data_IF_183262834727
#
_entry.id   IF_183262834727
#
_cell.length_a   1.000
_cell.length_b   1.000
_cell.length_c   1.000
_cell.angle_alpha   90.00
_cell.angle_beta   90.00
_cell.angle_gamma   90.00
#
_symmetry.space_group_name_H-M   'P 1'
#
loop_
_entity.id
_entity.type
_entity.pdbx_description
1 polymer ?
#
# COMPACT_ATOMS: atom_id res chain seq x y z
N UNK A 1 81.59 13.25 -38.78
CA UNK A 1 80.55 12.66 -38.13
C UNK A 1 79.39 12.07 -38.70
N UNK A 2 78.74 11.41 -38.98
CA UNK A 2 77.40 11.37 -39.62
C UNK A 2 76.59 10.87 -37.79
N UNK A 3 75.68 12.08 -37.14
CA UNK A 3 74.88 10.91 -36.09
C UNK A 3 74.35 9.78 -36.71
N UNK A 4 74.29 8.73 -35.91
CA UNK A 4 73.41 8.06 -36.29
C UNK A 4 71.98 7.78 -36.06
N UNK A 5 71.23 7.52 -37.36
CA UNK A 5 69.70 7.59 -36.95
C UNK A 5 68.88 7.12 -35.95
N UNK A 6 69.37 5.93 -35.38
CA UNK A 6 68.71 5.55 -34.37
C UNK A 6 69.92 5.83 -32.79
N UNK A 7 70.39 6.81 -33.04
CA UNK A 7 71.15 7.18 -31.46
C UNK A 7 70.06 7.25 -30.23
N UNK A 8 70.40 6.20 -29.39
CA UNK A 8 69.16 6.31 -28.56
C UNK A 8 68.53 4.97 -28.21
N UNK A 9 68.26 4.43 -29.30
CA UNK A 9 67.61 3.09 -29.88
C UNK A 9 68.20 1.85 -29.55
N UNK A 10 67.70 1.52 -28.27
CA UNK A 10 67.96 0.08 -27.22
C UNK A 10 68.06 -1.59 -28.10
N UNK A 11 66.97 -1.51 -28.41
CA UNK A 11 66.92 -2.13 -29.63
C UNK A 11 66.22 -2.21 -30.88
N UNK A 12 66.65 -2.09 -31.88
CA UNK A 12 65.91 -2.25 -33.41
C UNK A 12 65.69 -3.65 -34.01
N UNK A 13 64.57 -3.58 -34.29
CA UNK A 13 63.93 -4.58 -35.08
C UNK A 13 63.31 -4.01 -36.64
N UNK A 14 64.13 -4.74 -37.81
CA UNK A 14 63.86 -4.47 -39.37
C UNK A 14 63.54 -5.46 -40.03
N UNK A 15 62.42 -5.29 -40.58
CA UNK A 15 61.54 -6.12 -41.03
C UNK A 15 61.73 -5.70 -42.59
N UNK A 16 62.28 -6.58 -43.68
CA UNK A 16 62.18 -6.80 -45.17
C UNK A 16 63.25 -6.10 -45.56
N UNK A 17 64.52 -6.23 -44.57
CA UNK A 17 65.77 -5.15 -44.74
C UNK A 17 66.36 -5.10 -46.31
N UNK A 18 66.49 -6.60 -47.09
CA UNK A 18 66.60 -6.08 -48.74
C UNK A 18 67.83 -6.60 -48.59
N UNK A 19 68.37 -5.89 -49.85
CA UNK A 19 69.67 -6.15 -50.63
C UNK A 19 70.72 -4.91 -50.13
N UNK A 20 69.79 -3.74 -49.36
CA UNK A 20 70.55 -2.36 -49.94
C UNK A 20 70.48 -1.58 -49.13
N UNK A 21 69.90 -2.51 -47.45
CA UNK A 21 69.95 -1.79 -46.20
C UNK A 21 71.22 -1.11 -45.95
N UNK A 22 71.48 0.59 -45.45
CA UNK A 22 72.36 0.62 -45.19
C UNK A 22 72.49 0.47 -43.33
N UNK A 23 73.56 -0.13 -42.83
CA UNK A 23 73.82 -0.57 -41.83
C UNK A 23 74.42 1.23 -41.20
N UNK A 24 74.71 1.60 -41.83
CA UNK A 24 75.72 2.63 -41.22
C UNK A 24 75.20 3.57 -40.31
N UNK A 25 73.60 3.84 -40.76
CA UNK A 25 72.66 4.46 -39.40
C UNK A 25 72.24 3.95 -38.19
N UNK A 26 73.08 2.59 -38.09
CA UNK A 26 72.51 2.34 -36.51
C UNK A 26 73.78 2.17 -35.90
N UNK A 27 73.24 2.93 -34.30
CA UNK A 27 74.93 3.06 -33.23
C UNK A 27 75.46 1.76 -32.95
N UNK A 28 76.83 1.35 -32.58
CA UNK A 28 77.01 0.20 -31.81
C UNK A 28 76.46 -0.67 -31.08
N UNK A 29 76.51 0.58 -30.11
CA UNK A 29 75.66 -0.07 -28.93
C UNK A 29 74.10 -0.74 -29.16
N UNK A 30 72.96 -0.41 -30.26
CA UNK A 30 71.87 -1.09 -30.40
C UNK A 30 71.96 -2.19 -31.02
N UNK A 31 71.14 -2.84 -30.22
CA UNK A 31 70.79 -4.64 -30.20
C UNK A 31 69.89 -4.52 -31.79
N UNK A 32 70.47 -5.07 -33.27
CA UNK A 32 69.89 -5.21 -34.02
C UNK A 32 69.25 -6.68 -34.34
N UNK A 33 68.21 -6.87 -34.73
CA UNK A 33 67.30 -8.04 -35.26
C UNK A 33 67.13 -7.63 -37.08
N UNK A 34 67.48 -8.23 -37.66
CA UNK A 34 67.68 -7.95 -39.32
C UNK A 34 66.74 -9.14 -39.82
N UNK A 35 65.67 -9.08 -40.57
CA UNK A 35 65.08 -9.82 -40.77
C UNK A 35 64.51 -10.29 -42.36
N UNK A 36 64.63 -11.20 -43.02
CA UNK A 36 64.34 -11.26 -44.25
C UNK A 36 63.94 -12.52 -45.30
N UNK A 37 63.24 -12.61 -45.97
CA UNK A 37 62.47 -13.70 -46.48
C UNK A 37 63.88 -14.13 -46.98
N UNK A 38 64.23 -13.61 -48.00
CA UNK A 38 65.51 -13.70 -48.92
C UNK A 38 66.46 -14.24 -48.00
N UNK A 39 66.98 -15.57 -47.78
CA UNK A 39 68.20 -15.33 -47.42
C UNK A 39 69.47 -15.04 -47.94
N UNK A 40 69.37 -15.01 -49.20
CA UNK A 40 71.17 -14.53 -49.92
C UNK A 40 70.54 -13.07 -49.56
N UNK A 41 70.08 -12.00 -49.34
CA UNK A 41 70.23 -10.82 -48.91
C UNK A 41 71.20 -11.16 -47.91
N UNK A 42 70.20 -11.62 -46.92
CA UNK A 42 70.57 -11.25 -45.30
C UNK A 42 72.33 -11.77 -45.46
N UNK A 43 72.64 -13.31 -46.25
CA UNK A 43 74.23 -13.15 -46.22
C UNK A 43 75.11 -12.47 -46.67
N UNK A 44 74.59 -11.50 -47.83
CA UNK A 44 74.85 -10.47 -47.80
C UNK A 44 75.25 -9.14 -47.17
N UNK A 45 74.45 -9.25 -46.23
CA UNK A 45 74.81 -8.16 -45.53
C UNK A 45 75.53 -8.52 -44.21
N UNK A 46 75.50 -9.97 -44.10
CA UNK A 46 76.43 -10.12 -42.61
C UNK A 46 77.79 -10.33 -43.30
N UNK A 47 77.70 -10.53 -44.80
CA UNK A 47 79.42 -10.29 -45.37
C UNK A 47 79.95 -8.58 -44.80
N UNK A 48 78.74 -7.50 -45.47
CA UNK A 48 78.99 -6.37 -45.45
C UNK A 48 79.68 -6.05 -43.90
N UNK A 49 78.77 -6.32 -42.84
CA UNK A 49 79.16 -6.40 -41.51
C UNK A 49 79.66 -6.68 -41.07
N UNK A 50 80.26 -7.74 -41.46
CA UNK A 50 82.19 -8.45 -40.86
C UNK A 50 82.89 -7.07 -41.25
N UNK A 51 82.74 -6.36 -42.69
CA UNK A 51 83.74 -5.93 -42.99
C UNK A 51 84.11 -4.70 -42.21
N UNK A 52 83.33 -4.06 -41.67
CA UNK A 52 83.02 -3.08 -40.38
C UNK A 52 83.40 -3.41 -39.33
N UNK A 53 84.31 -3.67 -38.64
CA UNK A 53 84.92 -3.97 -37.17
C UNK A 53 84.32 -2.87 -36.29
N UNK A 54 82.96 -3.50 -35.95
CA UNK A 54 82.63 -3.01 -34.80
C UNK A 54 80.90 -3.51 -34.14
N UNK A 55 80.46 -3.66 -35.32
CA UNK A 55 78.84 -3.93 -35.38
C UNK A 55 78.10 -5.67 -35.08
N UNK A 56 79.21 -6.40 -35.31
CA UNK A 56 78.97 -8.28 -35.53
C UNK A 56 78.21 -8.73 -34.32
N UNK A 57 78.33 -8.05 -32.90
CA UNK A 57 78.11 -8.53 -31.98
C UNK A 57 76.93 -8.31 -31.38
N UNK A 58 76.37 -7.23 -32.10
CA UNK A 58 74.75 -6.81 -31.35
C UNK A 58 73.90 -6.99 -32.86
N UNK A 59 74.37 -7.70 -34.15
CA UNK A 59 73.65 -8.40 -35.44
C UNK A 59 72.54 -9.68 -34.99
N UNK A 60 71.43 -9.70 -34.82
CA UNK A 60 70.92 -10.98 -35.00
C UNK A 60 70.09 -10.88 -36.87
N UNK A 61 70.61 -11.99 -37.48
CA UNK A 61 70.53 -12.42 -39.04
C UNK A 61 68.63 -13.21 -38.80
N UNK A 62 67.55 -12.97 -39.27
CA UNK A 62 66.56 -13.87 -39.16
C UNK A 62 65.99 -14.28 -40.68
N UNK A 63 66.48 -15.50 -41.36
CA UNK A 63 65.99 -15.62 -42.40
C UNK A 63 64.62 -16.21 -42.32
N UNK A 64 63.55 -15.70 -42.13
CA UNK A 64 62.26 -16.21 -41.99
C UNK A 64 61.33 -15.25 -42.90
N UNK A 65 60.15 -16.01 -43.43
CA UNK A 65 59.19 -15.67 -44.01
C UNK A 65 57.93 -14.77 -42.79
N UNK A 66 57.88 -13.80 -42.63
CA UNK A 66 56.90 -13.28 -41.60
C UNK A 66 55.44 -12.97 -42.35
N UNK A 67 54.47 -13.49 -41.75
CA UNK A 67 53.08 -13.33 -42.05
C UNK A 67 52.07 -12.98 -40.39
N UNK A 68 51.06 -12.27 -40.67
CA UNK A 68 50.14 -12.53 -39.39
C UNK A 68 49.30 -13.90 -39.05
N UNK A 69 49.84 -14.98 -39.54
CA UNK A 69 49.59 -16.37 -39.23
C UNK A 69 50.43 -17.11 -40.04
N UNK A 70 50.57 -18.65 -39.10
CA UNK A 70 51.54 -19.09 -39.37
C UNK A 70 50.71 -19.87 -40.62
N UNK A 71 51.22 -20.63 -41.44
CA UNK A 71 50.93 -21.34 -42.46
C UNK A 71 51.85 -22.02 -43.66
N UNK A 72 51.26 -22.36 -44.88
CA UNK A 72 52.13 -21.76 -46.44
C UNK A 72 51.17 -20.94 -47.04
N UNK A 73 52.17 -20.28 -47.84
CA UNK A 73 51.65 -18.96 -48.79
C UNK A 73 52.49 -19.21 -49.67
N UNK A 74 51.41 -18.33 -50.94
CA UNK A 74 52.42 -18.50 -52.27
C UNK A 74 53.47 -16.85 -51.96
N UNK A 75 55.07 -16.99 -52.62
CA UNK A 75 55.50 -15.72 -52.68
C UNK A 75 55.57 -15.81 -53.98
N UNK A 76 55.72 -14.28 -54.57
CA UNK A 76 55.75 -13.94 -55.88
C UNK A 76 57.08 -13.28 -56.09
N UNK A 77 58.20 -14.14 -56.46
CA UNK A 77 59.50 -13.65 -56.95
C UNK A 77 59.13 -13.24 -58.27
N UNK A 78 59.64 -11.97 -58.75
CA UNK A 78 59.84 -11.22 -59.29
C UNK A 78 61.26 -10.79 -59.90
N UNK A 79 61.66 -10.18 -61.14
CA UNK A 79 63.20 -10.25 -61.93
C UNK A 79 63.70 -8.74 -60.81
N UNK A 80 63.19 -8.29 -60.43
CA UNK A 80 63.43 -7.22 -59.45
C UNK A 80 63.46 -7.71 -58.04
N UNK A 81 63.87 -8.29 -57.31
CA UNK A 81 63.79 -9.08 -56.02
C UNK A 81 63.66 -8.19 -54.68
N UNK A 82 63.66 -7.06 -54.59
CA UNK A 82 62.92 -6.24 -53.89
C UNK A 82 62.05 -5.54 -54.14
N UNK A 83 61.20 -6.17 -55.04
CA UNK A 83 60.14 -6.10 -55.27
C UNK A 83 58.89 -7.42 -55.07
N UNK A 84 59.86 -8.66 -54.19
CA UNK A 84 59.15 -9.85 -54.54
C UNK A 84 58.60 -9.88 -52.77
N UNK A 85 57.08 -10.11 -53.06
CA UNK A 85 56.40 -10.53 -51.67
C UNK A 85 55.22 -11.55 -51.49
N UNK A 86 54.48 -11.34 -50.73
CA UNK A 86 53.54 -12.73 -50.63
C UNK A 86 52.19 -11.93 -51.35
N UNK A 87 52.02 -10.77 -51.65
CA UNK A 87 50.97 -10.39 -52.33
C UNK A 87 51.27 -10.10 -53.68
N UNK A 88 50.38 -10.67 -54.47
CA UNK A 88 49.98 -10.13 -56.05
C UNK A 88 51.26 -8.16 -56.37
N UNK A 89 51.31 -8.31 -57.28
CA UNK A 89 51.83 -6.98 -57.83
C UNK A 89 50.81 -6.60 -58.71
N UNK A 90 50.34 -5.18 -58.02
CA UNK A 90 48.68 -4.20 -59.13
C UNK A 90 49.44 -2.69 -59.09
N UNK A 91 49.83 -1.83 -58.75
CA UNK A 91 49.90 -0.22 -58.60
C UNK A 91 51.55 -0.01 -59.00
N UNK A 92 52.08 -0.79 -58.45
CA UNK A 92 53.50 -1.28 -58.87
C UNK A 92 53.95 -1.05 -59.84
N UNK A 93 53.24 -1.70 -60.60
CA UNK A 93 53.32 -2.25 -62.92
C UNK A 93 53.22 -0.90 -63.34
N UNK A 94 52.52 0.09 -63.03
CA UNK A 94 52.64 1.68 -63.08
C UNK A 94 53.82 2.13 -63.20
N UNK A 95 54.49 1.93 -62.41
CA UNK A 95 55.47 2.52 -61.50
C UNK A 95 56.93 2.53 -62.44
N UNK A 96 56.56 0.94 -62.59
CA UNK A 96 57.99 0.20 -62.58
C UNK A 96 57.44 -1.13 -64.26
N UNK A 97 57.21 -0.49 -65.52
CA UNK A 97 56.43 -1.54 -66.42
C UNK A 97 57.55 -3.01 -66.90
N UNK A 98 58.92 -2.01 -66.44
CA UNK A 98 59.76 -3.34 -66.72
C UNK A 98 59.27 -4.55 -65.87
N UNK A 99 58.51 -4.56 -64.64
CA UNK A 99 58.59 -5.60 -63.77
C UNK A 99 58.07 -7.13 -64.13
N UNK A 100 58.37 -8.30 -63.95
CA UNK A 100 57.76 -9.52 -64.84
C UNK A 100 57.91 -10.35 -63.18
N UNK A 101 56.85 -10.91 -63.01
CA UNK A 101 56.83 -12.49 -62.29
C UNK A 101 57.80 -13.61 -63.06
N UNK A 102 58.73 -13.99 -61.88
CA UNK A 102 59.54 -15.09 -62.37
C UNK A 102 59.13 -16.18 -62.62
N UNK A 103 58.76 -16.46 -61.08
CA UNK A 103 58.11 -17.85 -60.18
C UNK A 103 57.39 -17.57 -59.24
N UNK A 104 56.87 -18.57 -59.03
CA UNK A 104 55.97 -18.35 -57.25
C UNK A 104 56.26 -19.48 -56.95
N UNK A 105 56.60 -19.36 -55.53
CA UNK A 105 57.00 -20.36 -54.90
C UNK A 105 55.92 -20.71 -53.29
N UNK A 106 55.72 -21.85 -52.94
CA UNK A 106 55.43 -21.89 -51.54
C UNK A 106 56.00 -21.93 -50.47
N UNK A 107 56.15 -21.06 -49.37
CA UNK A 107 56.69 -20.72 -48.46
C UNK A 107 55.91 -20.95 -46.97
N UNK A 108 56.59 -21.17 -46.14
CA UNK A 108 56.21 -21.82 -44.68
C UNK A 108 56.24 -20.35 -43.85
N UNK A 109 55.22 -19.33 -43.47
CA UNK A 109 55.41 -18.22 -42.43
C UNK A 109 55.82 -18.64 -41.11
N UNK A 110 56.11 -17.81 -40.74
CA UNK A 110 56.23 -17.40 -38.88
C UNK A 110 55.56 -16.67 -39.09
N UNK A 111 54.19 -16.29 -37.52
CA UNK A 111 53.68 -15.76 -37.12
C UNK A 111 54.54 -14.31 -36.62
N UNK A 112 54.15 -13.23 -36.97
CA UNK A 112 55.37 -12.32 -36.63
C UNK A 112 54.80 -11.99 -34.67
N UNK A 113 53.91 -11.77 -33.84
CA UNK A 113 53.42 -12.04 -32.75
C UNK A 113 54.59 -13.16 -32.15
N UNK A 114 54.53 -14.21 -32.72
CA UNK A 114 55.52 -15.46 -32.12
C UNK A 114 57.40 -14.84 -32.37
N UNK A 115 57.19 -14.79 -33.72
CA UNK A 115 58.63 -14.02 -34.06
C UNK A 115 59.19 -13.38 -33.05
N UNK A 116 58.50 -11.70 -32.39
CA UNK A 116 58.58 -10.96 -31.54
C UNK A 116 58.50 -11.68 -29.90
N UNK A 117 58.14 -12.02 -29.95
CA UNK A 117 58.05 -12.84 -28.01
C UNK A 117 59.34 -13.52 -28.22
N UNK A 118 59.71 -13.98 -29.05
CA UNK A 118 61.54 -15.09 -28.85
C UNK A 118 62.44 -14.05 -29.26
N UNK A 119 62.38 -12.97 -29.45
CA UNK A 119 63.39 -11.60 -29.40
C UNK A 119 63.40 -11.19 -27.61
N UNK A 120 65.12 -11.21 -27.85
CA UNK A 120 65.22 -10.53 -26.46
C UNK A 120 65.11 -8.89 -26.59
N UNK A 121 63.65 -8.40 -26.57
CA UNK A 121 63.85 -6.65 -26.49
C UNK A 121 64.05 -6.19 -25.07
N UNK A 122 64.20 -4.82 -24.72
CA UNK A 122 64.41 -4.89 -23.52
C UNK A 122 63.02 -3.52 -23.95
N UNK A 123 62.69 -3.62 -22.33
CA UNK A 123 61.29 -2.90 -21.83
C UNK A 123 61.32 -1.77 -21.81
N UNK A 124 62.63 -0.76 -22.65
CA UNK A 124 62.49 0.91 -22.80
C UNK A 124 62.38 1.73 -24.37
N UNK A 125 63.49 0.90 -25.27
CA UNK A 125 63.26 1.91 -26.26
C UNK A 125 63.46 1.45 -27.50
N UNK A 126 62.33 0.25 -27.43
CA UNK A 126 62.53 -0.70 -28.81
C UNK A 126 62.04 0.02 -29.97
N UNK A 127 62.70 0.37 -31.12
CA UNK A 127 62.39 0.16 -32.72
C UNK A 127 61.87 -0.25 -33.97
N UNK A 128 60.68 -0.84 -34.09
CA UNK A 128 60.54 -1.58 -35.33
C UNK A 128 59.88 -0.79 -36.71
N UNK A 129 60.99 -1.00 -37.55
CA UNK A 129 61.16 -1.02 -38.87
C UNK A 129 60.38 -1.67 -39.59
N UNK A 130 59.59 -1.39 -40.77
CA UNK A 130 58.98 -2.49 -41.75
C UNK A 130 59.29 -1.79 -42.94
N UNK A 131 60.03 -2.51 -43.78
CA UNK A 131 60.01 -2.21 -45.28
C UNK A 131 59.51 -3.38 -45.90
N UNK A 132 58.58 -3.54 -45.48
CA UNK A 132 57.41 -4.96 -46.34
C UNK A 132 56.12 -4.00 -46.92
N UNK A 133 56.20 -3.58 -48.02
CA UNK A 133 55.02 -2.64 -47.95
C UNK A 133 53.78 -3.33 -48.16
N UNK A 134 53.57 -4.90 -48.82
CA UNK A 134 52.70 -5.64 -48.87
C UNK A 134 52.05 -5.90 -47.10
N UNK A 135 52.54 -6.22 -46.34
CA UNK A 135 52.20 -7.31 -45.12
C UNK A 135 52.73 -6.02 -44.06
N UNK A 136 52.96 -5.00 -44.54
CA UNK A 136 52.94 -3.61 -43.28
C UNK A 136 52.02 -3.81 -41.92
N UNK A 137 50.33 -3.48 -42.67
CA UNK A 137 49.49 -3.07 -42.37
C UNK A 137 48.78 -4.55 -41.25
N UNK A 138 48.53 -5.78 -42.06
CA UNK A 138 49.01 -6.74 -42.05
C UNK A 138 49.29 -7.40 -39.99
N UNK A 139 50.73 -7.15 -40.70
CA UNK A 139 51.74 -7.00 -39.38
C UNK A 139 51.82 -6.59 -38.58
N UNK A 140 51.46 -5.13 -38.19
CA UNK A 140 51.16 -4.06 -37.45
C UNK A 140 49.78 -4.51 -36.61
N UNK A 141 48.93 -5.07 -37.12
CA UNK A 141 47.46 -5.79 -36.69
C UNK A 141 47.62 -6.55 -35.74
N UNK A 142 48.37 -7.36 -36.41
CA UNK A 142 48.65 -9.42 -35.59
C UNK A 142 49.25 -8.35 -34.26
N UNK A 143 50.55 -7.87 -34.73
CA UNK A 143 51.25 -7.37 -33.21
C UNK A 143 50.11 -6.48 -32.01
N UNK A 144 49.07 -5.60 -32.66
CA UNK A 144 48.21 -4.93 -32.13
C UNK A 144 47.30 -5.96 -31.15
N UNK A 145 46.90 -7.01 -32.30
CA UNK A 145 45.99 -7.61 -31.51
C UNK A 145 46.12 -8.90 -30.25
N UNK A 146 47.78 -9.13 -30.45
CA UNK A 146 48.94 -9.73 -29.48
C UNK A 146 48.98 -8.96 -28.40
N UNK A 147 48.76 -7.75 -28.06
CA UNK A 147 48.85 -6.46 -27.32
C UNK A 147 50.74 -6.05 -27.27
N UNK A 148 51.52 -6.88 -28.61
CA UNK A 148 52.78 -6.38 -28.11
C UNK A 148 53.26 -5.15 -29.34
N UNK A 149 52.24 -4.60 -30.06
CA UNK A 149 53.15 -3.42 -30.75
C UNK A 149 53.05 -2.67 -29.44
N UNK A 150 52.94 -2.47 -28.48
CA UNK A 150 52.65 -1.41 -27.41
C UNK A 150 54.08 -1.71 -26.39
N UNK A 151 55.41 -2.50 -27.23
CA UNK A 151 56.57 -3.06 -26.66
C UNK A 151 57.54 -1.86 -27.45
N UNK A 152 56.87 -1.60 -28.64
CA UNK A 152 57.89 -0.51 -29.56
C UNK A 152 57.50 1.13 -29.35
N UNK A 153 58.04 1.64 -28.85
CA UNK A 153 57.94 3.22 -28.66
C UNK A 153 58.42 4.11 -30.21
N UNK A 154 58.90 3.54 -30.83
CA UNK A 154 59.00 4.06 -32.25
C UNK A 154 58.29 3.22 -33.48
N UNK A 155 57.94 3.30 -34.54
CA UNK A 155 57.72 2.69 -35.52
C UNK A 155 58.14 3.63 -36.79
N UNK A 156 58.85 2.77 -37.67
CA UNK A 156 59.59 3.26 -39.27
C UNK A 156 58.64 2.53 -39.96
N UNK A 157 58.00 3.27 -41.03
CA UNK A 157 57.30 2.03 -42.37
C UNK A 157 57.52 2.55 -43.19
N UNK A 158 57.80 1.66 -44.51
CA UNK A 158 57.85 2.65 -45.52
C UNK A 158 56.25 1.77 -46.18
N UNK A 159 55.88 3.22 -47.12
CA UNK A 159 54.41 2.78 -47.37
C UNK A 159 53.93 3.23 -48.99
N UNK A 160 53.11 2.98 -49.25
CA UNK A 160 52.49 3.92 -50.19
C UNK A 160 51.29 4.73 -50.40
N UNK A 161 50.76 5.70 -51.26
CA UNK A 161 49.78 6.57 -51.36
C UNK A 161 48.71 5.80 -52.07
N UNK A 162 49.17 5.26 -53.29
CA UNK A 162 48.41 3.59 -54.30
C UNK A 162 48.43 2.69 -53.70
N UNK A 163 47.67 1.80 -53.31
CA UNK A 163 47.88 0.38 -53.42
C UNK A 163 48.81 -0.57 -54.24
N UNK A 164 50.32 -0.75 -53.91
CA UNK A 164 51.26 -1.26 -54.47
C UNK A 164 51.17 -2.76 -55.05
N UNK A 165 50.87 -3.36 -54.02
CA UNK A 165 50.35 -4.94 -54.00
C UNK A 165 49.19 -5.17 -53.76
N UNK A 166 48.29 -6.61 -54.31
CA UNK A 166 46.75 -6.80 -53.85
C UNK A 166 46.48 -6.94 -52.38
N UNK A 167 45.59 -5.75 -52.21
CA UNK A 167 44.71 -5.31 -50.93
C UNK A 167 46.06 -4.92 -49.85
N UNK A 168 47.17 -4.07 -50.41
CA UNK A 168 48.27 -3.39 -49.76
C UNK A 168 47.56 -2.28 -49.42
N UNK A 169 47.81 -1.87 -47.95
CA UNK A 169 47.28 -0.56 -47.25
C UNK A 169 48.06 0.82 -47.69
N UNK A 170 47.05 1.76 -47.76
CA UNK A 170 47.80 2.59 -48.51
C UNK A 170 48.21 3.76 -47.14
N UNK A 171 49.22 4.79 -47.20
CA UNK A 171 49.87 5.78 -45.98
C UNK A 171 48.66 5.86 -45.56
N UNK A 172 47.38 6.07 -45.94
CA UNK A 172 46.04 6.66 -45.04
C UNK A 172 45.58 5.80 -44.31
N UNK A 173 45.52 4.46 -44.92
CA UNK A 173 45.03 3.12 -43.69
C UNK A 173 46.19 3.33 -42.80
N UNK A 174 47.56 2.76 -42.84
CA UNK A 174 48.61 3.04 -41.46
C UNK A 174 48.28 3.92 -40.79
N UNK A 175 48.15 5.31 -40.89
CA UNK A 175 47.92 6.70 -40.35
C UNK A 175 46.74 6.17 -39.09
N UNK A 176 45.76 6.29 -40.09
CA UNK A 176 44.23 5.56 -39.47
C UNK A 176 44.13 4.58 -38.00
N UNK A 177 45.08 4.13 -38.63
CA UNK A 177 45.28 2.82 -37.72
C UNK A 177 45.99 2.58 -36.50
N UNK A 178 47.39 3.42 -36.98
CA UNK A 178 48.07 3.94 -35.67
C UNK A 178 47.82 4.97 -35.35
N UNK A 179 46.85 5.48 -35.38
CA UNK A 179 46.39 6.47 -34.75
C UNK A 179 45.29 6.09 -33.73
N UNK A 180 44.60 4.98 -34.17
CA UNK A 180 43.82 4.49 -33.33
C UNK A 180 44.37 3.66 -32.03
N UNK A 181 45.56 2.75 -32.24
CA UNK A 181 46.74 2.45 -31.27
C UNK A 181 47.78 3.42 -30.28
N UNK A 182 47.08 4.82 -30.45
CA UNK A 182 47.98 5.77 -29.62
C UNK A 182 49.11 5.96 -30.57
N UNK A 183 49.36 5.41 -31.53
CA UNK A 183 51.12 5.94 -32.15
C UNK A 183 50.60 7.48 -32.62
N UNK A 184 50.97 8.57 -32.71
CA UNK A 184 51.67 9.98 -33.33
C UNK A 184 52.52 9.91 -34.84
N UNK A 185 52.09 10.26 -35.25
CA UNK A 185 52.99 10.78 -37.09
C UNK A 185 53.99 11.58 -36.52
N UNK A 186 55.35 11.63 -36.41
CA UNK A 186 56.63 12.51 -35.99
C UNK A 186 57.01 12.99 -37.10
N UNK A 187 57.30 11.76 -38.28
CA UNK A 187 58.02 12.23 -39.60
C UNK A 187 57.45 11.80 -40.39
N UNK A 188 57.62 12.44 -41.66
CA UNK A 188 57.45 11.51 -42.97
C UNK A 188 58.71 12.09 -43.90
N UNK A 189 58.84 11.08 -44.67
CA UNK A 189 60.16 11.49 -45.60
C UNK A 189 59.39 11.09 -47.24
N UNK A 190 59.58 12.31 -48.20
CA UNK A 190 58.90 12.11 -48.87
C UNK A 190 59.91 12.40 -50.27
N UNK A 191 60.80 11.79 -49.72
CA UNK A 191 62.04 12.23 -50.84
C UNK A 191 61.81 10.80 -52.20
N UNK A 192 61.28 9.60 -51.89
CA UNK A 192 60.44 9.00 -52.51
C UNK A 192 58.96 9.05 -52.57
N UNK A 193 58.64 9.92 -53.69
CA UNK A 193 57.00 10.41 -53.04
C UNK A 193 56.15 8.71 -53.71
N UNK A 194 56.44 8.20 -54.23
CA UNK A 194 55.53 7.02 -54.59
C UNK A 194 55.77 5.85 -53.27
N UNK A 195 56.82 6.01 -52.44
CA UNK A 195 57.08 5.19 -51.25
C UNK A 195 57.72 5.74 -50.38
N UNK A 196 56.54 6.81 -49.41
CA UNK A 196 57.16 7.36 -48.29
C UNK A 196 57.71 6.80 -47.12
N UNK A 197 58.67 7.33 -46.25
CA UNK A 197 58.60 6.66 -44.90
C UNK A 197 58.20 7.76 -43.84
N UNK A 198 57.61 6.73 -43.28
CA UNK A 198 56.97 7.22 -42.04
C UNK A 198 57.20 6.96 -40.46
N UNK A 199 57.83 7.58 -39.81
CA UNK A 199 58.33 7.75 -38.68
C UNK A 199 56.83 8.35 -37.01
N UNK A 200 56.80 7.10 -36.75
CA UNK A 200 55.76 7.22 -35.59
C UNK A 200 55.86 6.89 -33.78
N UNK A 201 55.76 7.84 -33.34
CA UNK A 201 56.10 7.23 -31.61
C UNK A 201 55.11 6.94 -30.56
N UNK A 202 54.69 6.36 -30.14
CA UNK A 202 53.84 6.08 -28.51
C UNK A 202 53.11 7.16 -27.81
N UNK A 203 51.91 7.70 -27.92
CA UNK A 203 51.67 8.46 -27.00
C UNK A 203 51.50 7.88 -25.38
N UNK A 204 52.50 8.76 -24.67
CA UNK A 204 52.65 7.56 -22.90
C UNK A 204 51.04 7.71 -22.33
N UNK A 205 50.32 8.85 -22.97
CA UNK A 205 48.91 8.93 -22.61
C UNK A 205 47.82 8.37 -22.81
N UNK A 206 48.37 7.67 -23.81
CA UNK A 206 47.05 7.05 -24.56
C UNK A 206 46.52 5.68 -24.14
N UNK A 207 47.23 5.01 -22.74
CA UNK A 207 46.49 3.52 -22.13
C UNK A 207 45.88 4.21 -21.08
N UNK A 208 46.25 5.17 -20.63
CA UNK A 208 45.53 5.92 -19.56
C UNK A 208 44.03 6.78 -20.17
N UNK A 209 44.38 7.14 -21.17
CA UNK A 209 42.95 8.00 -21.94
C UNK A 209 42.12 6.95 -22.67
N UNK A 210 42.83 5.76 -22.86
CA UNK A 210 41.79 4.71 -23.27
C UNK A 210 40.97 3.62 -21.75
N UNK A 211 41.56 3.96 -20.17
CA UNK A 211 41.42 3.32 -19.37
C UNK A 211 40.17 4.35 -18.79
N UNK A 212 40.42 5.42 -18.65
CA UNK A 212 39.75 6.48 -18.11
C UNK A 212 38.19 6.83 -19.53
N UNK A 213 38.09 6.80 -20.51
CA UNK A 213 37.28 6.62 -21.52
C UNK A 213 36.31 5.16 -20.94
N UNK A 214 37.00 4.27 -20.93
CA UNK A 214 36.28 3.04 -20.71
C UNK A 214 35.60 3.07 -18.73
N UNK A 215 36.50 3.42 -18.05
CA UNK A 215 35.46 4.39 -16.76
C UNK A 215 34.33 4.77 -17.37
N UNK A 216 34.68 6.46 -17.63
CA UNK A 216 33.67 7.00 -17.70
C UNK A 216 32.30 6.01 -18.64
N UNK A 217 32.51 5.40 -19.35
CA UNK A 217 31.42 4.76 -20.34
C UNK A 217 30.77 3.97 -19.25
N UNK A 218 30.94 2.94 -18.50
CA UNK A 218 30.60 2.30 -17.34
C UNK A 218 30.23 3.23 -16.15
N UNK A 219 30.45 4.45 -15.55
CA UNK A 219 29.82 5.18 -15.11
C UNK A 219 28.54 6.08 -15.71
N UNK A 220 28.49 6.49 -16.90
CA UNK A 220 27.27 6.68 -17.53
C UNK A 220 26.52 5.79 -17.72
N UNK A 221 26.34 4.34 -17.45
CA UNK A 221 25.91 3.52 -17.63
C UNK A 221 25.13 3.05 -16.13
N UNK A 222 25.72 3.02 -15.38
CA UNK A 222 25.65 3.04 -14.05
C UNK A 222 24.76 4.09 -13.50
N UNK A 223 25.18 5.11 -13.96
CA UNK A 223 24.18 6.42 -13.91
C UNK A 223 22.71 6.32 -14.74
N UNK A 224 22.94 6.14 -15.37
CA UNK A 224 21.57 5.54 -16.67
C UNK A 224 20.42 4.58 -16.09
N UNK A 225 21.16 3.66 -15.35
CA UNK A 225 20.57 2.75 -14.79
C UNK A 225 19.73 2.71 -13.35
N UNK A 226 21.00 3.67 -12.78
CA UNK A 226 20.23 4.17 -11.50
C UNK A 226 19.10 5.61 -11.58
N UNK A 227 19.33 6.37 -12.84
CA UNK A 227 18.06 7.25 -13.35
C UNK A 227 16.69 6.30 -13.17
N UNK A 228 17.00 5.23 -14.33
CA UNK A 228 15.70 4.97 -14.40
C UNK A 228 15.39 3.65 -12.89
N UNK A 229 16.11 3.44 -12.06
CA UNK A 229 15.35 2.75 -10.81
C UNK A 229 14.73 4.10 -9.83
N UNK A 230 15.27 5.51 -9.89
CA UNK A 230 14.54 6.37 -9.28
C UNK A 230 13.57 6.70 -10.13
N UNK A 231 13.35 6.83 -11.45
CA UNK A 231 11.98 7.34 -11.82
C UNK A 231 10.88 5.93 -12.50
N UNK A 232 11.26 4.57 -11.44
CA UNK A 232 10.69 3.57 -11.54
C UNK A 232 9.84 3.70 -10.21
N UNK A 233 10.93 4.14 -9.03
CA UNK A 233 10.67 4.30 -7.33
C UNK A 233 9.80 5.66 -7.22
N UNK A 234 9.77 7.00 -8.66
CA UNK A 234 8.83 7.71 -8.06
C UNK A 234 7.70 7.13 -8.96
N UNK A 235 7.53 6.95 -10.03
CA UNK A 235 6.19 6.74 -10.14
C UNK A 235 4.75 5.61 -9.34
N UNK A 236 5.75 4.70 -8.62
CA UNK A 236 5.22 3.78 -7.63
C UNK A 236 4.69 4.61 -6.81
N UNK A 237 5.71 5.79 -6.39
CA UNK A 237 4.83 6.55 -5.09
C UNK A 237 4.12 7.27 -5.53
N UNK A 238 3.82 7.92 -6.42
CA UNK A 238 2.62 8.74 -7.09
C UNK A 238 1.47 7.72 -7.30
N UNK A 239 2.11 6.66 -7.49
CA UNK A 239 0.58 5.78 -8.00
C UNK A 239 0.32 5.35 -6.54
N UNK A 240 1.18 5.22 -5.36
CA UNK A 240 0.71 5.25 -3.78
C UNK A 240 0.06 6.33 -3.60
N UNK A 241 0.62 7.79 -3.52
CA UNK A 241 -0.32 9.15 -3.32
C UNK A 241 -1.29 8.84 -3.63
N UNK A 242 -1.32 8.83 -5.23
CA UNK A 242 -2.78 8.73 -5.94
C UNK A 242 -4.02 7.87 -5.07
N UNK A 243 -3.74 6.55 -4.72
CA UNK A 243 -4.89 5.26 -3.86
C UNK A 243 -4.81 5.88 -2.56
N UNK A 244 -3.81 6.33 -1.78
CA UNK A 244 -4.07 7.15 -0.63
C UNK A 244 -5.12 8.30 -0.79
N UNK A 245 -5.32 9.25 -1.81
CA UNK A 245 -6.10 10.07 -2.27
C UNK A 245 -7.31 9.82 -2.23
N UNK A 246 -7.53 8.76 -2.76
CA UNK A 246 -8.97 8.22 -3.63
C UNK A 246 -9.69 7.71 -2.34
N UNK A 247 -8.63 6.92 -0.95
CA UNK A 247 -9.29 6.04 -0.45
C UNK A 247 -9.84 7.47 1.12
N UNK A 248 -8.76 8.65 1.19
CA UNK A 248 -8.95 9.66 1.86
C UNK A 248 -10.73 10.28 1.45
N UNK A 249 -10.75 10.13 0.25
CA UNK A 249 -11.82 11.15 -0.25
C UNK A 249 -12.81 10.30 -0.13
N UNK A 250 -13.11 8.92 -0.23
CA UNK A 250 -13.96 7.99 0.02
C UNK A 250 -14.16 8.26 1.82
N UNK A 251 -13.03 7.97 2.30
CA UNK A 251 -14.01 7.61 3.74
C UNK A 251 -14.09 9.46 4.48
N UNK A 252 -13.51 10.70 3.87
CA UNK A 252 -14.63 11.61 3.72
C UNK A 252 -16.37 11.83 3.47
N UNK A 253 -16.19 11.23 2.41
CA UNK A 253 -17.81 10.94 1.61
C UNK A 253 -18.65 10.31 3.15
N UNK A 254 -18.04 9.38 3.27
CA UNK A 254 -18.89 7.93 4.04
C UNK A 254 -18.92 8.55 5.65
N UNK A 255 -17.84 9.45 6.09
CA UNK A 255 -17.83 10.47 7.33
C UNK A 255 -19.01 11.63 6.95
N UNK A 256 -19.40 11.68 5.91
CA UNK A 256 -20.12 13.20 5.61
C UNK A 256 -22.10 12.23 6.00
N UNK A 257 -22.07 11.39 5.19
CA UNK A 257 -23.02 10.39 5.44
C UNK A 257 -23.50 10.05 6.94
N UNK A 258 -22.60 9.39 7.62
CA UNK A 258 -22.76 9.11 8.99
C UNK A 258 -22.85 10.37 9.57
N UNK A 259 -22.55 11.10 9.52
CA UNK A 259 -22.91 12.65 10.47
C UNK A 259 -24.44 12.82 9.95
N UNK A 260 -24.93 12.76 8.91
CA UNK A 260 -26.74 13.05 8.37
C UNK A 260 -27.20 12.28 8.54
N UNK A 261 -26.76 11.08 8.77
CA UNK A 261 -27.78 9.58 10.03
C UNK A 261 -27.65 10.15 11.00
N UNK A 262 -26.57 10.09 11.93
CA UNK A 262 -26.62 10.82 13.66
C UNK A 262 -27.54 11.74 13.64
N UNK A 263 -27.34 13.06 12.71
CA UNK A 263 -28.02 14.17 12.90
C UNK A 263 -29.56 13.63 12.91
N UNK A 264 -30.15 13.18 11.79
CA UNK A 264 -31.16 12.54 11.46
C UNK A 264 -31.98 11.91 12.68
N UNK A 265 -30.81 10.83 13.62
CA UNK A 265 -31.22 9.91 14.52
C UNK A 265 -31.74 10.91 15.97
N UNK A 266 -30.32 11.87 15.96
CA UNK A 266 -30.52 13.03 16.93
C UNK A 266 -32.10 13.88 17.04
N UNK A 267 -32.45 13.88 15.34
CA UNK A 267 -33.82 15.12 15.26
C UNK A 267 -34.96 14.45 16.28
N UNK A 268 -34.96 12.34 15.42
CA UNK A 268 -35.93 11.99 15.55
C UNK A 268 -35.86 11.57 17.19
N UNK A 269 -35.03 11.08 18.08
CA UNK A 269 -34.88 11.12 19.69
C UNK A 269 -35.44 12.55 20.18
N UNK A 270 -35.32 13.41 19.61
CA UNK A 270 -35.84 15.20 20.05
C UNK A 270 -37.21 15.20 19.80
N UNK A 271 -37.78 14.48 18.64
CA UNK A 271 -39.21 14.92 18.37
C UNK A 271 -39.80 13.47 19.67
N UNK A 272 -39.52 12.16 19.50
CA UNK A 272 -40.05 11.07 20.58
C UNK A 272 -39.30 11.63 21.84
N UNK A 273 -38.65 11.91 22.66
CA UNK A 273 -38.45 13.11 23.84
C UNK A 273 -39.55 14.16 24.23
N UNK A 274 -40.06 14.79 23.07
CA UNK A 274 -41.29 15.66 23.37
C UNK A 274 -42.44 15.39 22.67
N UNK A 275 -42.97 14.33 22.16
CA UNK A 275 -44.28 13.89 22.37
C UNK A 275 -43.95 13.05 23.81
N UNK A 276 -43.12 12.40 24.19
CA UNK A 276 -43.40 11.64 25.86
C UNK A 276 -43.37 12.75 27.08
N UNK A 277 -42.27 13.84 26.57
CA UNK A 277 -42.87 15.06 27.45
C UNK A 277 -44.13 15.54 27.68
N UNK A 278 -45.32 15.56 26.69
CA UNK A 278 -46.40 15.86 26.22
C UNK A 278 -47.32 15.20 26.86
N UNK A 279 -47.18 13.81 26.30
CA UNK A 279 -47.90 12.72 27.41
C UNK A 279 -47.45 12.84 28.82
N UNK A 280 -46.42 12.55 29.35
CA UNK A 280 -46.03 12.95 30.71
C UNK A 280 -47.12 14.19 31.12
N UNK A 281 -47.05 14.92 30.60
CA UNK A 281 -47.63 16.94 31.22
C UNK A 281 -49.38 16.31 30.85
N UNK A 282 -50.01 15.55 30.20
CA UNK A 282 -51.44 15.19 29.79
C UNK A 282 -51.86 14.23 30.81
N UNK A 283 -50.84 12.81 31.24
CA UNK A 283 -51.08 12.31 31.82
C UNK A 283 -50.99 12.60 33.48
N UNK A 284 -49.80 13.61 33.93
CA UNK A 284 -49.65 14.38 35.15
C UNK A 284 -51.36 15.20 35.17
N UNK A 285 -51.94 16.11 33.84
CA UNK A 285 -52.91 16.29 34.31
C UNK A 285 -54.19 15.73 34.60
N UNK A 286 -53.96 14.64 34.00
CA UNK A 286 -55.19 13.55 34.45
C UNK A 286 -55.09 13.20 35.63
N UNK A 287 -53.76 13.06 36.11
CA UNK A 287 -53.61 12.08 37.61
C UNK A 287 -54.13 13.26 38.85
N UNK A 288 -53.81 14.07 38.38
CA UNK A 288 -54.18 15.84 38.70
C UNK A 288 -56.27 15.52 39.44
N UNK A 289 -56.35 15.23 38.12
CA UNK A 289 -57.70 15.76 37.79
C UNK A 289 -58.43 14.07 38.49
N UNK A 290 -58.02 13.09 38.68
CA UNK A 290 -58.24 11.85 39.68
C UNK A 290 -58.03 12.22 40.71
N UNK A 291 -56.99 12.48 41.54
CA UNK A 291 -57.03 12.79 42.56
C UNK A 291 -57.57 13.79 43.03
N UNK A 292 -58.12 14.66 42.44
CA UNK A 292 -59.14 15.81 43.14
C UNK A 292 -60.65 14.71 43.14
N UNK A 293 -60.87 14.20 42.07
CA UNK A 293 -62.26 13.40 42.04
C UNK A 293 -62.23 12.30 43.48
N UNK A 294 -60.93 11.69 43.47
CA UNK A 294 -60.34 10.87 44.84
C UNK A 294 -60.84 11.83 46.21
N UNK A 295 -60.25 12.57 46.48
CA UNK A 295 -60.91 13.26 47.28
C UNK A 295 -62.16 13.61 47.24
N UNK A 296 -62.71 13.99 46.71
CA UNK A 296 -64.07 14.40 46.55
C UNK A 296 -65.04 13.73 47.09
N UNK A 297 -64.86 12.12 46.13
CA UNK A 297 -65.27 10.98 46.78
C UNK A 297 -64.98 10.41 48.24
N UNK A 298 -64.07 10.68 48.77
CA UNK A 298 -63.78 11.02 49.71
C UNK A 298 -64.40 11.08 51.08
N UNK A 299 -64.26 12.56 50.51
CA UNK A 299 -65.15 13.45 51.15
C UNK A 299 -66.69 13.04 51.28
N UNK A 300 -67.25 12.69 49.72
CA UNK A 300 -68.63 12.52 50.17
C UNK A 300 -68.91 11.14 50.51
N UNK A 301 -68.10 9.85 50.42
CA UNK A 301 -67.80 8.99 51.63
C UNK A 301 -67.95 9.27 53.51
N UNK A 302 -67.04 9.65 53.86
CA UNK A 302 -66.97 10.64 55.13
C UNK A 302 -68.32 11.40 55.44
N UNK A 303 -69.37 12.03 54.41
CA UNK A 303 -70.36 12.48 54.48
C UNK A 303 -71.43 11.58 54.75
N UNK A 304 -71.45 10.55 54.00
CA UNK A 304 -72.25 9.14 54.35
C UNK A 304 -71.94 8.23 55.39
N UNK A 305 -70.94 7.85 55.98
CA UNK A 305 -70.67 7.33 57.16
C UNK A 305 -71.12 7.72 58.53
N UNK A 306 -70.95 9.87 58.44
CA UNK A 306 -71.24 10.36 59.01
C UNK A 306 -73.07 10.17 59.20
N UNK A 307 -73.54 10.42 58.27
CA UNK A 307 -74.89 10.18 57.85
C UNK A 307 -75.18 8.65 58.61
N UNK A 308 -74.98 7.72 58.10
CA UNK A 308 -75.20 6.43 58.70
C UNK A 308 -74.85 5.84 60.00
N UNK A 309 -74.23 6.76 60.55
CA UNK A 309 -73.75 6.76 61.90
C UNK A 309 -74.76 7.55 62.74
N UNK A 310 -75.71 8.75 62.29
CA UNK A 310 -76.42 9.46 62.98
C UNK A 310 -78.02 8.51 63.10
N UNK A 311 -78.19 7.85 61.32
CA UNK A 311 -79.35 6.74 61.33
C UNK A 311 -79.08 5.80 62.60
N UNK A 312 -78.14 4.92 62.49
CA UNK A 312 -77.77 4.36 63.73
C UNK A 312 -78.05 4.49 65.25
N UNK A 313 -78.11 5.84 65.14
CA UNK A 313 -78.15 6.58 66.86
C UNK A 313 -79.65 6.49 66.54
N UNK A 314 -80.16 7.25 65.86
CA UNK A 314 -81.80 7.60 65.66
C UNK A 314 -82.40 5.55 65.60
N UNK A 315 -81.76 4.99 64.88
CA UNK A 315 -82.71 3.64 65.58
C UNK A 315 -81.91 2.80 66.18
N UNK A 316 -81.34 2.93 67.31
CA UNK A 316 -80.97 2.68 68.71
C UNK A 316 -82.19 3.50 69.28
N UNK A 317 -82.18 4.64 69.19
CA UNK A 317 -82.95 5.68 70.11
C UNK A 317 -84.85 5.30 69.74
N UNK A 318 -84.91 5.06 68.87
CA UNK A 318 -86.36 4.31 68.19
C UNK A 318 -86.45 2.86 68.24
N UNK A 319 -85.57 1.70 68.72
CA UNK A 319 -85.64 0.90 69.17
C UNK A 319 -85.96 0.86 71.06
N UNK A 320 -85.38 1.71 71.85
CA UNK A 320 -85.24 1.69 73.59
C UNK A 320 -86.67 2.55 73.37
N UNK A 321 -87.32 3.43 72.08
CA UNK A 321 -88.30 3.71 72.67
C UNK A 321 -89.64 2.67 72.17
N UNK A 322 -89.59 2.21 71.29
CA UNK A 322 -90.46 1.13 71.37
C UNK A 322 -90.47 -0.19 72.38
N UNK A 323 -89.30 -0.24 72.85
CA UNK A 323 -89.24 -1.32 74.12
C UNK A 323 -90.10 -0.88 75.36
N UNK A 324 -89.60 0.73 75.82
CA UNK A 324 -90.59 1.38 76.79
C UNK A 324 -92.19 1.31 76.81
N UNK A 325 -92.83 1.26 75.23
CA UNK A 325 -94.07 1.07 74.98
C UNK A 325 -94.16 0.07 75.18
N UNK A 326 -93.97 -1.24 75.03
CA UNK A 326 -94.09 -2.62 75.24
C UNK A 326 -94.37 -3.03 76.94
N UNK A 327 -93.61 -2.15 77.14
CA UNK A 327 -93.58 -2.94 78.83
C UNK A 327 -94.89 -2.05 79.57
N UNK A 328 -94.95 -0.51 79.07
CA UNK A 328 -96.32 0.35 79.30
C UNK A 328 -97.60 -0.82 79.08
N UNK A 329 -97.30 -0.90 77.85
CA UNK A 329 -98.51 -1.78 77.16
C UNK A 329 -99.13 -3.09 78.36
N UNK A 330 -97.95 -3.97 78.56
CA UNK A 330 -97.87 -4.62 79.72
C UNK A 330 -98.83 -5.00 81.08
N UNK A 331 -98.36 -3.60 81.57
CA UNK A 331 -99.03 -3.32 82.85
C UNK A 331 -100.51 -2.64 82.90
N UNK A 332 -100.71 -1.99 81.79
CA UNK A 332 -102.16 -1.48 81.28
C UNK A 332 -103.08 -2.95 81.34
N UNK A 333 -102.85 -4.02 80.21
CA UNK A 333 -103.52 -4.82 80.29
C UNK A 333 -103.04 -5.96 81.85
N UNK A 334 -102.57 -5.96 82.40
CA UNK A 334 -102.83 -6.21 83.94
C UNK A 334 -103.45 -5.72 84.77
N UNK A 335 -103.81 -4.48 84.83
CA UNK A 335 -104.97 -3.22 85.29
C UNK A 335 -106.25 -3.59 85.10
N UNK A 336 -106.25 -3.42 83.72
CA UNK A 336 -107.39 -4.05 83.13
C UNK A 336 -108.29 -5.73 83.09
N UNK A 337 -107.39 -6.56 83.59
CA UNK A 337 -107.75 -8.04 84.27
C UNK A 337 -108.48 -7.79 85.64
N UNK A 338 -107.35 -7.20 86.32
CA UNK A 338 -107.78 -6.71 87.64
C UNK A 338 -109.27 -6.11 88.40
N UNK A 339 -109.57 -5.47 87.14
CA UNK A 339 -110.98 -4.43 87.30
C UNK A 339 -112.24 -5.18 86.68
N UNK A 340 -111.67 -6.29 85.52
CA UNK A 340 -112.92 -7.30 84.95
C UNK A 340 -113.33 -8.41 86.09
N UNK A 341 -112.44 -8.74 86.75
CA UNK A 341 -112.73 -9.58 88.19
C UNK A 341 -113.80 -8.78 88.92
N UNK A 342 -113.05 -7.66 89.38
CA UNK A 342 -113.91 -6.52 90.45
C UNK A 342 -115.30 -6.37 90.20
N UNK A 343 -115.29 -6.37 88.58
CA UNK A 343 -116.81 -6.07 88.44
C UNK A 343 -117.87 -7.17 88.07
N UNK A 344 -117.81 -8.41 87.90
CA UNK A 344 -117.90 -9.57 88.15
C UNK A 344 -118.31 -10.03 89.52
N UNK A 345 -117.68 -9.63 90.46
CA UNK A 345 -118.15 -9.68 91.79
C UNK A 345 -118.99 -8.79 92.44
N UNK A 346 -119.44 -7.20 92.02
CA UNK A 346 -120.22 -6.50 92.21
C UNK A 346 -121.68 -6.78 91.38
N UNK A 347 -121.97 -7.71 90.38
CA UNK A 347 -122.87 -7.68 89.77
C UNK A 347 -123.64 -9.40 90.14
N UNK A 348 -122.59 -9.63 91.21
CA UNK A 348 -123.22 -10.81 91.98
C UNK A 348 -123.71 -10.33 93.17
N UNK A 349 -123.40 -9.50 93.87
CA UNK A 349 -123.83 -8.70 94.55
C UNK A 349 -124.68 -8.03 94.49
N UNK A 350 -125.14 -7.38 93.42
CA UNK A 350 -125.81 -6.63 93.49
C UNK A 350 -127.23 -7.62 92.91
N UNK A 351 -127.50 -8.46 92.44
CA UNK A 351 -128.47 -9.88 92.15
C UNK A 351 -128.77 -10.29 93.33
N UNK A 352 -128.12 -11.01 94.45
CA UNK A 352 -128.68 -11.51 95.97
C UNK A 352 -129.03 -10.17 96.31
N UNK A 353 -128.86 -8.66 96.68
CA UNK A 353 -129.50 -7.75 97.20
C UNK A 353 -131.07 -7.43 96.33
N UNK A 354 -131.11 -7.97 95.13
CA UNK A 354 -132.19 -7.60 94.67
C UNK A 354 -133.25 -8.40 95.13
N UNK A 355 -133.25 -9.40 95.22
CA UNK A 355 -133.78 -10.71 95.16
C UNK A 355 -134.21 -10.47 97.11
N UNK A 356 -133.68 -10.41 97.50
CA UNK A 356 -133.70 -10.13 99.55
C UNK A 356 -135.27 -9.07 99.29
N UNK A 357 -134.42 -7.80 98.46
CA UNK A 357 -135.48 -6.40 98.07
C UNK A 357 -137.24 -6.84 97.82
N UNK A 358 -136.96 -8.13 96.90
CA UNK A 358 -138.35 -8.54 96.33
C UNK A 358 -138.64 -9.47 97.30
N UNK A 359 -138.19 -9.96 98.28
CA UNK A 359 -138.80 -10.92 99.52
C UNK A 359 -139.46 -10.32 100.43
N UNK A 360 -138.60 -9.25 100.82
CA UNK A 360 -139.55 -7.98 102.11
C UNK A 360 -140.52 -7.51 101.55
N UNK A 361 -140.86 -6.80 100.45
CA UNK A 361 -141.55 -6.45 100.01
C UNK A 361 -142.68 -7.11 99.75
N UNK A 362 -142.67 -8.37 99.26
CA UNK A 362 -144.05 -9.50 99.60
C UNK A 362 -144.67 -9.89 100.73
N UNK A 363 -143.37 -9.71 101.61
CA UNK A 363 -144.12 -9.75 103.01
C UNK A 363 -144.59 -8.73 103.77
N UNK A 364 -144.18 -7.33 103.23
CA UNK A 364 -144.78 -6.46 103.61
C UNK A 364 -146.34 -6.17 103.11
N UNK A 365 -146.48 -6.70 101.74
CA UNK A 365 -147.83 -6.33 100.99
C UNK A 365 -148.62 -7.26 101.82
N UNK A 366 -148.08 -8.90 102.49
CA UNK A 366 -149.25 -9.72 103.24
C UNK A 366 -149.81 -9.07 104.62
N UNK A 367 -148.34 -8.32 105.35
CA UNK A 367 -148.97 -7.72 106.13
C UNK A 367 -150.11 -6.38 106.60
N UNK A 368 -149.61 -5.48 105.17
CA UNK A 368 -150.86 -4.39 104.86
C UNK A 368 -152.20 -5.06 104.65
N UNK A 369 -152.10 -6.17 103.65
CA UNK A 369 -153.46 -6.86 103.30
C UNK A 369 -153.87 -7.56 104.28
N UNK A 370 -153.64 -7.89 105.63
CA UNK A 370 -154.22 -8.59 106.54
C UNK A 370 -154.27 -7.32 107.52
N UNK A 371 -153.80 -6.16 107.57
CA UNK A 371 -154.21 -4.89 108.30
C UNK A 371 -155.96 -4.14 108.06
N UNK A 372 -155.55 -4.38 106.72
CA UNK A 372 -157.22 -4.33 105.76
C UNK A 372 -158.50 -4.98 106.36
N UNK A 373 -157.77 -6.09 106.48
CA UNK A 373 -159.04 -7.49 106.60
C UNK A 373 -159.62 -7.14 108.00
N UNK A 374 -158.65 -6.86 108.91
CA UNK A 374 -158.91 -6.25 110.75
C UNK A 374 -159.89 -4.83 111.06
N UNK A 375 -159.66 -4.25 109.84
CA UNK A 375 -160.22 -2.70 109.33
C UNK A 375 -162.09 -2.57 109.17
N UNK A 376 -162.40 -3.81 108.45
CA UNK A 376 -163.56 -3.67 107.43
C UNK A 376 -164.74 -4.76 108.27
N UNK A 377 -163.95 -5.12 109.40
CA UNK A 377 -164.98 -6.33 110.29
C UNK A 377 -165.45 -5.54 111.61
N UNK A 378 -165.46 -4.44 112.35
CA UNK A 378 -165.59 -4.33 113.49
C UNK A 378 -165.86 -2.45 113.59
N UNK A 379 -167.10 -2.40 113.15
CA UNK A 379 -167.95 -0.99 113.80
C UNK A 379 -167.87 0.07 112.91
N UNK A 380 -168.74 0.15 111.94
CA UNK A 380 -169.89 1.22 113.02
C UNK A 380 -171.24 1.39 112.71
N UNK A 381 -172.04 0.48 113.45
CA UNK A 381 -173.68 1.78 113.56
C UNK A 381 -173.08 3.05 114.02
N UNK A 382 -173.30 4.04 113.45
CA UNK A 382 -174.80 4.72 113.80
C UNK A 382 -175.16 6.19 112.57
N UNK A 383 -176.38 6.56 112.77
CA UNK A 383 -177.06 7.30 111.46
C UNK A 383 -176.73 8.78 111.71
N UNK A 384 -176.88 9.58 110.64
CA UNK A 384 -177.35 10.57 110.44
C UNK A 384 -177.80 11.18 108.98
N UNK A 385 -178.70 10.99 108.58
CA UNK A 385 -179.20 11.53 107.35
C UNK A 385 -179.41 13.04 106.75
N UNK A 386 -179.85 13.21 105.59
CA UNK A 386 -180.23 13.57 104.44
C UNK A 386 -180.06 14.25 103.33
N UNK A 387 -179.41 14.45 101.76
CA UNK A 387 -180.52 14.87 100.84
C UNK A 387 -180.30 14.32 99.86
N UNK A 388 -182.04 14.32 99.46
CA UNK A 388 -182.33 13.55 97.78
C UNK A 388 -181.33 13.90 96.48
N UNK A 389 -181.10 12.86 95.64
CA UNK A 389 -180.65 13.60 94.49
C UNK A 389 -180.35 13.02 93.28
N UNK A 390 -181.05 11.73 92.76
CA UNK A 390 -181.07 10.72 91.51
C UNK A 390 -179.52 9.67 91.76
#
# INVERSE_FOLDING_TARGET
>A
MTLSTYAGSDTLVWLGVGYNADLSCIADETQVVLVDANPSALKTLEKQSVAKSGIKENLTFAPVCLAPRAGETEFYHYNLSEYSALSELTGLRKLFPGIKLKTTQTLTTTPIAEFIRNQTLNNKNNTLRIDIIDQCLPLLRALAQDGLLSIFNHLELQTSTESMYQNAATTSDIVQFLSQQGYELRTQDNSDPDLPKLGFTVNPLWQTLQGTQQQLLEEKKKAEQKEAEQAKALAEKDSKIAEANKIASEAAKQLEIIKAEQAKALAEKDFKIAEANKAASEAAKQLNVIKTEKADQAKVLAEKETKLIEIDKQRVEQKAAKEKQTDALKEVKTQCKVLQTQNRELQIQEKENRVQLEQLKAELLKAEAQITLIRDLFFKNSTFQRPEGQ
#
